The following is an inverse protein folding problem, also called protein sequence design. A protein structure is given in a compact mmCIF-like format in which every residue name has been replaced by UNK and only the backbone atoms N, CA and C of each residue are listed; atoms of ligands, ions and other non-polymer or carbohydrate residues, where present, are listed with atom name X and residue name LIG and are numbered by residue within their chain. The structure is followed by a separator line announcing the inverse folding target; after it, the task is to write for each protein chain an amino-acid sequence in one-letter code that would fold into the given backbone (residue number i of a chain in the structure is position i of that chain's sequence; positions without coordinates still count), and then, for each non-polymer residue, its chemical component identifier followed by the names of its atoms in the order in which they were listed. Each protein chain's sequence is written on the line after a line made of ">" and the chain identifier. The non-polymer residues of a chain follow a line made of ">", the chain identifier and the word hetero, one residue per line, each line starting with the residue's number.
data_IF_474954179247
#
_entry.id   IF_474954179247
#
_cell.length_a   1.000
_cell.length_b   1.000
_cell.length_c   1.000
_cell.angle_alpha   90.00
_cell.angle_beta   90.00
_cell.angle_gamma   90.00
#
_symmetry.space_group_name_H-M   'P 1'
#
loop_
_entity.id
_entity.type
_entity.pdbx_description
1 polymer ?
#
# COMPACT_ATOMS: atom_id res chain seq x y z
N UNK A 1 -1.88 24.93 -5.46
CA UNK A 1 -1.56 24.27 -4.06
C UNK A 1 -1.91 23.30 -3.90
N UNK A 2 -0.54 22.58 -3.60
CA UNK A 2 -0.78 20.82 -3.18
C UNK A 2 -1.70 20.63 -2.25
N UNK A 3 -2.63 19.84 -1.95
CA UNK A 3 -3.20 19.64 -0.51
C UNK A 3 -2.29 18.40 0.17
N UNK A 4 -1.68 18.04 0.91
CA UNK A 4 -1.07 17.27 2.05
C UNK A 4 -1.67 15.90 2.20
N UNK A 5 -3.20 16.26 2.74
CA UNK A 5 -3.65 15.26 3.14
C UNK A 5 -4.43 14.06 1.71
N UNK A 6 -4.65 14.90 0.74
CA UNK A 6 -4.90 14.19 -0.49
C UNK A 6 -3.80 13.93 -0.87
N UNK A 7 -2.26 14.08 -1.05
CA UNK A 7 -1.50 13.20 -1.65
C UNK A 7 -0.99 11.83 -0.36
N UNK A 8 -1.24 11.99 0.68
CA UNK A 8 -1.20 11.01 2.09
C UNK A 8 -2.21 10.03 1.71
N UNK A 9 -3.35 10.75 1.43
CA UNK A 9 -4.32 9.34 1.21
C UNK A 9 -3.81 8.73 -0.20
N UNK A 10 -3.25 9.14 -1.27
CA UNK A 10 -2.84 8.64 -2.64
C UNK A 10 -1.39 7.86 -2.21
N UNK A 11 -0.84 8.23 -1.55
CA UNK A 11 0.42 7.03 -1.11
C UNK A 11 -0.27 5.71 -0.28
N UNK A 12 -0.90 5.83 0.57
CA UNK A 12 -1.97 5.06 1.15
C UNK A 12 -2.78 4.58 -0.21
N UNK A 13 -3.31 4.59 -0.88
CA UNK A 13 -4.19 3.82 -1.65
C UNK A 13 -2.93 3.64 -2.68
N UNK A 14 -1.74 4.07 -3.13
CA UNK A 14 -0.96 2.94 -3.90
C UNK A 14 -0.42 1.98 -3.09
N UNK A 15 -0.34 1.88 -1.57
CA UNK A 15 0.17 0.93 -0.96
C UNK A 15 -0.59 -0.21 -0.95
N UNK A 16 -1.94 -0.15 -0.69
CA UNK A 16 -2.76 -0.68 -0.86
C UNK A 16 -2.87 -1.30 -1.80
N UNK A 17 -2.80 -1.03 -3.13
CA UNK A 17 -2.71 -1.63 -4.33
C UNK A 17 -1.64 -2.71 -4.77
N UNK A 18 -0.48 -1.75 -4.05
CA UNK A 18 0.40 -2.30 -4.87
C UNK A 18 1.96 -2.24 -3.85
N UNK A 19 1.19 -3.38 -2.59
CA UNK A 19 2.59 -3.80 -1.60
C UNK A 19 3.80 -4.34 -1.51
N UNK A 20 4.51 -4.83 -2.68
CA UNK A 20 5.26 -5.15 -3.11
C UNK A 20 6.01 -3.56 -3.44
N UNK A 21 5.82 -2.35 -3.81
CA UNK A 21 6.67 -1.53 -4.30
C UNK A 21 7.34 -0.53 -2.66
N UNK A 22 8.38 -0.30 -2.73
CA UNK A 22 8.96 0.64 -1.93
C UNK A 22 8.75 2.17 -2.53
N UNK A 23 8.84 2.18 -3.35
CA UNK A 23 8.86 4.02 -3.54
C UNK A 23 7.74 3.23 -5.30
N UNK A 24 7.47 4.80 -6.02
CA UNK A 24 6.91 4.73 -7.05
C UNK A 24 6.63 6.17 -7.45
N UNK A 25 6.99 6.28 -8.73
CA UNK A 25 6.90 7.83 -9.40
C UNK A 25 6.01 7.55 -10.97
N UNK A 26 5.20 8.80 -11.19
CA UNK A 26 4.84 8.61 -12.32
C UNK A 26 5.34 9.67 -13.46
N UNK A 27 5.32 8.86 -14.74
CA UNK A 27 5.94 9.94 -15.85
C UNK A 27 5.07 10.04 -16.66
N UNK A 28 5.39 10.99 -17.66
CA UNK A 28 4.45 10.96 -18.88
C UNK A 28 2.44 10.54 -19.15
N UNK A 29 2.59 11.76 -18.18
CA UNK A 29 0.95 11.51 -17.83
C UNK A 29 0.41 10.46 -17.47
N UNK A 30 0.97 10.15 -16.23
CA UNK A 30 0.83 8.50 -15.88
C UNK A 30 0.76 7.25 -16.32
N UNK A 31 1.42 7.46 -17.90
CA UNK A 31 1.22 6.03 -18.92
C UNK A 31 2.30 5.50 -18.39
N UNK A 32 3.87 5.71 -17.86
CA UNK A 32 5.16 4.90 -17.44
C UNK A 32 5.03 5.26 -16.30
N UNK A 33 5.46 4.50 -15.62
CA UNK A 33 5.95 4.24 -13.66
C UNK A 33 7.37 3.84 -13.65
N UNK A 34 7.58 4.52 -12.69
CA UNK A 34 9.36 3.81 -12.09
C UNK A 34 9.03 3.84 -10.70
N UNK A 35 9.40 1.84 -10.26
CA UNK A 35 9.34 1.79 -8.95
C UNK A 35 10.24 1.02 -8.72
N UNK A 36 10.31 1.01 -7.17
CA UNK A 36 11.34 0.54 -6.61
C UNK A 36 11.12 -0.75 -5.78
N UNK A 37 11.75 -1.97 -6.18
CA UNK A 37 10.96 -3.15 -5.40
C UNK A 37 12.67 -4.10 -5.05
N UNK A 38 12.63 -4.40 -4.50
CA UNK A 38 13.86 -5.13 -3.61
C UNK A 38 13.49 -6.62 -3.69
N UNK A 39 14.71 -7.05 -4.00
CA UNK A 39 14.50 -8.58 -3.77
C UNK A 39 14.48 -9.10 -2.27
N UNK A 40 13.81 -10.22 -2.15
CA UNK A 40 13.37 -10.29 -0.87
C UNK A 40 14.54 -11.78 -0.93
N UNK A 41 14.91 -12.45 -0.02
CA UNK A 41 14.78 -13.95 0.49
C UNK A 41 14.43 -14.87 -0.28
N UNK A 42 14.87 -15.56 -0.96
CA UNK A 42 13.94 -17.18 -2.43
C UNK A 42 13.20 -16.33 -3.37
N UNK A 43 13.28 -15.43 -3.46
CA UNK A 43 12.83 -14.61 -4.62
C UNK A 43 13.16 -15.37 -5.52
N UNK A 44 12.10 -15.24 -6.78
CA UNK A 44 12.57 -16.13 -7.97
C UNK A 44 13.14 -15.26 -8.78
N UNK A 45 13.88 -14.01 -8.64
CA UNK A 45 14.55 -13.03 -9.12
C UNK A 45 16.31 -13.45 -8.65
N UNK A 46 16.59 -14.16 -7.32
CA UNK A 46 17.91 -14.14 -7.30
C UNK A 46 18.30 -15.31 -8.42
N UNK A 47 20.00 -14.87 -8.37
CA UNK A 47 20.65 -15.78 -9.83
C UNK A 47 20.12 -15.57 -10.71
N UNK A 48 19.28 -14.39 -11.32
CA UNK A 48 18.72 -14.19 -12.57
C UNK A 48 19.64 -13.27 -13.09
N UNK A 49 19.73 -14.15 -14.55
CA UNK A 49 20.77 -12.79 -15.11
C UNK A 49 19.60 -11.97 -16.20
N UNK A 50 20.12 -10.44 -16.06
CA UNK A 50 18.39 -9.53 -16.79
C UNK A 50 17.96 -9.68 -17.67
N UNK A 51 19.16 -10.44 -18.77
CA UNK A 51 18.64 -11.09 -19.91
C UNK A 51 17.62 -12.08 -19.85
N UNK A 52 17.43 -12.68 -18.92
CA UNK A 52 16.58 -13.80 -18.92
C UNK A 52 15.54 -13.64 -17.68
N UNK A 53 15.16 -12.17 -17.51
CA UNK A 53 14.27 -11.81 -16.61
C UNK A 53 13.09 -11.99 -17.28
N UNK A 54 12.56 -11.64 -18.02
CA UNK A 54 11.55 -11.55 -19.28
C UNK A 54 10.77 -13.37 -19.14
N UNK A 55 11.59 -14.29 -19.18
CA UNK A 55 11.48 -15.35 -19.36
C UNK A 55 10.62 -16.00 -17.70
N UNK A 56 11.59 -15.43 -16.54
CA UNK A 56 10.68 -15.32 -15.30
C UNK A 56 9.62 -14.83 -14.69
N UNK A 57 9.66 -12.86 -15.24
CA UNK A 57 8.50 -12.67 -14.70
C UNK A 57 7.55 -12.04 -16.08
N UNK A 58 7.10 -12.99 -17.08
CA UNK A 58 6.41 -13.38 -18.07
C UNK A 58 5.81 -12.01 -18.43
N UNK A 59 6.35 -11.11 -18.52
CA UNK A 59 6.34 -9.56 -19.04
C UNK A 59 7.29 -8.81 -19.49
N UNK A 60 6.77 -7.53 -19.85
CA UNK A 60 7.95 -7.01 -20.47
C UNK A 60 7.76 -5.52 -19.30
N UNK A 61 9.13 -5.34 -18.98
CA UNK A 61 9.73 -4.88 -18.26
C UNK A 61 11.32 -4.14 -18.28
N UNK A 62 11.58 -2.56 -18.09
CA UNK A 62 12.71 -2.42 -17.99
C UNK A 62 13.40 -2.10 -16.37
N UNK A 63 14.32 -2.57 -16.36
CA UNK A 63 15.12 -2.36 -15.47
C UNK A 63 16.31 -0.52 -16.35
N UNK A 64 15.83 -0.21 -15.50
CA UNK A 64 16.22 1.18 -15.50
C UNK A 64 18.13 1.63 -14.02
N UNK A 65 17.61 0.77 -13.51
CA UNK A 65 19.20 0.68 -12.66
C UNK A 65 18.88 -0.60 -11.49
N UNK A 66 20.30 -0.58 -11.13
CA UNK A 66 20.00 -1.40 -9.60
C UNK A 66 21.07 -0.91 -8.73
N UNK A 67 20.19 -0.94 -7.42
CA UNK A 67 21.03 -0.29 -5.95
C UNK A 67 22.04 -1.62 -5.71
N UNK A 68 22.80 -2.17 -5.21
CA UNK A 68 23.44 -2.87 -4.56
C UNK A 68 24.47 -2.27 -3.17
N UNK A 69 24.35 -2.56 -1.64
CA UNK A 69 24.83 -2.04 -1.09
C UNK A 69 25.42 -0.97 -1.35
N UNK A 70 24.51 0.15 -1.63
CA UNK A 70 24.41 1.89 -1.48
C UNK A 70 25.03 2.40 -2.89
N UNK A 71 25.25 1.28 -3.52
CA UNK A 71 26.05 1.77 -5.00
C UNK A 71 24.59 1.24 -6.03
N UNK A 72 24.60 2.54 -6.93
CA UNK A 72 23.84 2.03 -7.83
C UNK A 72 24.34 2.26 -9.15
N UNK A 73 23.73 1.41 -10.13
CA UNK A 73 24.53 0.97 -11.38
C UNK A 73 23.58 1.29 -12.34
N UNK A 74 23.65 1.24 -13.94
CA UNK A 74 23.16 0.77 -14.92
C UNK A 74 23.25 -0.49 -15.14
N UNK A 75 22.42 -1.02 -15.28
CA UNK A 75 22.96 -2.96 -15.10
C UNK A 75 23.02 -3.21 -16.83
N UNK A 76 24.06 -4.13 -17.13
CA UNK A 76 23.80 -4.87 -18.49
C UNK A 76 23.00 -6.19 -18.65
N UNK A 77 22.69 -6.59 -19.26
CA UNK A 77 22.05 -7.86 -19.48
C UNK A 77 22.45 -8.97 -18.92
N UNK A 78 23.63 -9.17 -18.52
CA UNK A 78 24.43 -9.92 -18.00
C UNK A 78 24.67 -10.17 -16.65
N UNK A 79 24.04 -9.01 -15.53
CA UNK A 79 23.84 -8.45 -14.77
C UNK A 79 23.11 -9.45 -13.76
N UNK A 80 23.64 -10.26 -13.10
CA UNK A 80 23.16 -11.20 -11.57
C UNK A 80 22.43 -10.85 -10.57
N UNK A 81 20.89 -10.87 -10.82
CA UNK A 81 20.46 -10.34 -9.79
C UNK A 81 20.41 -11.14 -8.64
N UNK A 82 20.86 -10.34 -7.12
CA UNK A 82 20.91 -11.40 -5.96
C UNK A 82 19.98 -10.51 -4.53
N UNK A 83 19.81 -11.50 -3.84
CA UNK A 83 19.26 -11.21 -2.63
C UNK A 83 19.72 -9.87 -2.25
N UNK A 84 18.51 -8.74 -1.46
CA UNK A 84 18.95 -7.05 -1.06
C UNK A 84 18.99 -6.56 -2.53
N UNK A 85 19.16 -6.74 -3.56
CA UNK A 85 19.28 -5.49 -4.78
C UNK A 85 17.95 -4.80 -4.54
N UNK A 86 17.85 -3.73 -4.61
CA UNK A 86 17.23 -2.85 -5.09
C UNK A 86 16.89 -2.14 -6.68
N UNK A 87 16.06 -2.71 -6.92
CA UNK A 87 15.37 -2.78 -8.77
C UNK A 87 14.89 -1.68 -8.64
N UNK A 88 15.27 -0.66 -10.01
CA UNK A 88 14.43 0.32 -10.08
C UNK A 88 14.25 0.09 -11.37
N UNK A 89 12.76 0.09 -11.47
CA UNK A 89 12.42 -0.75 -12.98
C UNK A 89 10.94 -0.13 -13.51
N UNK A 90 11.10 0.46 -15.01
CA UNK A 90 9.78 0.51 -15.65
C UNK A 90 8.89 0.11 -16.36
N UNK A 91 7.82 0.58 -16.20
CA UNK A 91 6.68 -0.47 -17.28
C UNK A 91 5.63 0.29 -17.04
N UNK A 92 4.43 -0.08 -17.60
CA UNK A 92 3.20 0.24 -17.62
C UNK A 92 2.41 -0.25 -16.40
N UNK A 93 1.38 0.42 -15.45
CA UNK A 93 0.97 0.02 -14.04
C UNK A 93 0.51 -1.70 -14.66
N UNK A 94 -0.28 -1.78 -15.96
CA UNK A 94 -0.61 -3.44 -15.75
C UNK A 94 0.52 -4.06 -15.64
N UNK A 95 1.47 -3.94 -16.64
CA UNK A 95 2.62 -4.85 -16.08
C UNK A 95 3.37 -5.05 -15.29
N UNK A 96 3.29 -4.03 -14.49
CA UNK A 96 4.05 -3.91 -12.89
C UNK A 96 3.09 -4.73 -12.14
N UNK A 97 1.31 -4.71 -12.31
CA UNK A 97 0.71 -5.48 -11.64
C UNK A 97 1.11 -6.87 -12.18
N UNK A 98 1.44 -7.24 -12.89
CA UNK A 98 1.97 -8.68 -13.83
C UNK A 98 3.12 -9.45 -13.28
N UNK A 99 4.06 -8.37 -12.55
CA UNK A 99 5.28 -8.61 -12.65
C UNK A 99 5.00 -8.62 -10.85
N UNK A 100 4.13 -7.83 -10.17
CA UNK A 100 3.69 -8.43 -8.86
C UNK A 100 3.48 -9.72 -8.68
N UNK A 101 2.42 -10.10 -9.35
CA UNK A 101 1.33 -11.45 -9.51
C UNK A 101 2.20 -12.45 -10.08
N UNK A 102 3.26 -12.62 -11.03
CA UNK A 102 4.33 -13.91 -11.15
C UNK A 102 5.05 -13.69 -10.25
N UNK A 103 6.01 -13.12 -9.41
CA UNK A 103 6.38 -13.14 -8.19
C UNK A 103 5.90 -13.27 -6.93
N UNK A 104 4.54 -13.67 -7.15
CA UNK A 104 4.16 -13.76 -6.01
C UNK A 104 4.00 -12.80 -5.04
N UNK A 105 4.46 -11.77 -4.61
CA UNK A 105 4.41 -10.84 -3.96
C UNK A 105 2.72 -10.15 -3.89
N UNK A 106 1.82 -10.05 -4.95
CA UNK A 106 0.30 -9.77 -5.09
C UNK A 106 0.11 -11.09 -5.17
N UNK A 107 -0.68 -11.55 -4.41
CA UNK A 107 -1.91 -13.46 -4.56
C UNK A 107 -3.25 -12.46 -4.91
N UNK A 108 -3.65 -11.55 -4.43
CA UNK A 108 -5.15 -10.93 -4.81
C UNK A 108 -5.17 -9.24 -4.88
N UNK A 109 -5.78 -8.71 -5.48
CA UNK A 109 -6.61 -7.24 -5.03
C UNK A 109 -7.10 -7.06 -3.74
N UNK A 110 -6.64 -6.16 -3.41
CA UNK A 110 -7.33 -6.35 -2.36
C UNK A 110 -9.12 -5.55 -2.28
N UNK A 111 -9.88 -6.72 -1.85
CA UNK A 111 -11.15 -6.23 -1.71
C UNK A 111 -11.76 -5.82 -0.37
N UNK A 112 -11.37 -5.89 0.85
CA UNK A 112 -12.01 -5.18 1.89
C UNK A 112 -10.57 -4.62 2.52
N UNK A 113 -10.84 -3.47 3.18
CA UNK A 113 -10.29 -2.15 3.63
C UNK A 113 -11.00 -1.94 5.05
N UNK A 114 -10.24 -1.74 6.13
CA UNK A 114 -10.91 -1.37 7.35
C UNK A 114 -9.57 0.10 7.67
N UNK A 115 -10.50 0.92 7.28
CA UNK A 115 -10.24 2.50 8.07
C UNK A 115 -10.76 2.83 8.98
N UNK A 116 -9.37 3.14 9.82
CA UNK A 116 -9.73 3.91 11.55
C UNK A 116 -9.46 5.19 11.28
N UNK A 117 -10.64 5.86 11.71
CA UNK A 117 -10.42 7.55 11.77
C UNK A 117 -10.94 7.71 10.18
N UNK A 118 -11.91 9.17 10.47
CA UNK A 118 -13.24 9.65 9.18
C UNK A 118 -12.43 11.05 9.23
N UNK A 119 -11.19 11.21 9.74
CA UNK A 119 -10.10 12.91 9.26
C UNK A 119 -10.59 13.33 7.47
N UNK A 120 -9.48 14.26 6.84
CA UNK A 120 -9.26 14.41 5.71
C UNK A 120 -9.00 12.81 4.91
N UNK A 121 -7.67 12.62 5.24
CA UNK A 121 -7.16 11.31 4.92
C UNK A 121 -8.02 10.25 4.76
N UNK A 122 -8.72 9.79 5.74
CA UNK A 122 -9.86 8.83 5.52
C UNK A 122 -10.71 9.39 4.34
N UNK A 123 -11.55 10.35 4.49
CA UNK A 123 -12.81 10.73 3.71
C UNK A 123 -11.82 10.49 2.18
N UNK A 124 -11.05 10.95 1.72
CA UNK A 124 -10.23 10.85 0.67
C UNK A 124 -9.60 9.27 0.13
N UNK A 125 -9.24 8.64 1.28
CA UNK A 125 -8.94 7.04 0.59
C UNK A 125 -10.02 6.27 0.95
N UNK A 126 -11.60 6.66 1.41
CA UNK A 126 -12.44 5.67 1.32
C UNK A 126 -13.22 5.96 -0.07
N UNK A 127 -13.03 7.12 -0.19
CA UNK A 127 -13.99 7.66 -1.56
C UNK A 127 -12.92 7.28 -2.95
N UNK A 128 -11.70 7.00 -3.08
CA UNK A 128 -11.00 6.26 -3.97
C UNK A 128 -11.13 5.13 -4.18
N UNK A 129 -10.83 4.37 -2.97
CA UNK A 129 -11.13 2.82 -2.69
C UNK A 129 -12.25 2.80 -2.87
N UNK A 130 -13.76 2.89 -2.49
CA UNK A 130 -14.80 2.98 -3.41
C UNK A 130 -15.17 2.70 -4.67
N UNK A 131 -14.43 3.66 -5.36
CA UNK A 131 -14.42 3.74 -6.78
C UNK A 131 -14.00 3.05 -7.54
N UNK A 132 -12.91 2.41 -7.12
CA UNK A 132 -12.01 0.92 -7.33
C UNK A 132 -12.51 0.17 -6.93
N UNK A 133 -14.22 -0.06 -6.36
CA UNK A 133 -14.64 -1.15 -6.11
C UNK A 133 -14.26 -2.34 -4.98
N UNK A 134 -13.45 -1.32 -4.26
CA UNK A 134 -13.28 -1.79 -2.81
C UNK A 134 -13.83 -2.03 -1.65
N UNK A 135 -14.06 -3.15 -1.00
CA UNK A 135 -15.29 -2.49 0.04
C UNK A 135 -14.43 -2.24 1.25
N UNK A 136 -14.88 -0.42 1.66
CA UNK A 136 -14.36 -0.17 2.76
C UNK A 136 -15.67 -0.29 4.15
N UNK A 137 -14.81 -0.32 5.15
CA UNK A 137 -15.25 0.14 6.20
C UNK A 137 -14.54 1.21 7.29
N UNK A 138 -15.33 2.39 7.66
CA UNK A 138 -15.00 3.57 8.00
C UNK A 138 -15.12 3.59 9.88
N UNK A 139 -14.22 3.10 10.56
CA UNK A 139 -14.51 3.62 11.63
C UNK A 139 -14.38 4.97 12.28
N UNK A 140 -14.93 5.92 12.76
CA UNK A 140 -14.90 7.08 13.32
C UNK A 140 -15.54 7.11 14.74
N UNK A 141 -15.25 7.56 15.69
CA UNK A 141 -15.61 7.54 16.78
C UNK A 141 -16.44 8.85 17.41
N UNK A 142 -16.44 10.36 16.55
CA UNK A 142 -17.15 11.36 16.65
C UNK A 142 -18.67 11.31 15.58
N UNK A 143 -19.69 11.17 16.57
CA UNK A 143 -21.11 11.09 15.89
C UNK A 143 -21.08 11.95 15.02
N UNK A 144 -21.33 13.58 15.12
CA UNK A 144 -21.20 14.40 13.99
C UNK A 144 -20.65 14.34 13.15
N UNK A 145 -18.92 13.96 13.06
CA UNK A 145 -18.27 13.58 12.26
C UNK A 145 -18.62 11.70 10.92
N UNK A 146 -19.73 11.00 11.61
CA UNK A 146 -20.31 9.80 11.19
C UNK A 146 -20.91 10.43 10.35
N UNK A 147 -22.17 11.39 10.36
CA UNK A 147 -23.18 12.36 9.90
C UNK A 147 -22.90 12.71 8.87
N UNK A 148 -21.81 13.42 9.28
CA UNK A 148 -21.22 14.42 7.89
C UNK A 148 -20.81 13.61 6.62
N UNK A 149 -20.25 12.53 6.81
CA UNK A 149 -19.04 11.84 5.87
C UNK A 149 -20.54 10.73 5.30
N UNK A 150 -21.49 10.55 5.87
CA UNK A 150 -22.75 9.93 5.31
C UNK A 150 -23.46 10.62 4.60
N UNK A 151 -23.42 11.90 4.49
CA UNK A 151 -23.76 12.84 3.36
C UNK A 151 -22.64 13.23 2.38
N UNK A 152 -21.85 12.71 2.53
CA UNK A 152 -20.62 13.07 1.50
C UNK A 152 -19.82 11.43 0.78
N UNK A 153 -19.60 10.35 2.05
CA UNK A 153 -18.87 9.44 1.18
C UNK A 153 -20.18 8.76 -0.41
N UNK A 154 -19.10 8.11 -1.34
CA UNK A 154 -20.30 6.78 -1.65
C UNK A 154 -21.01 6.04 -0.73
N UNK A 155 -22.46 5.76 -1.32
CA UNK A 155 -23.03 4.40 -0.69
C UNK A 155 -22.50 3.50 -0.23
N UNK A 156 -21.43 2.93 -1.20
CA UNK A 156 -20.47 1.86 -1.12
C UNK A 156 -20.05 1.58 0.53
N UNK A 157 -19.34 2.75 1.12
CA UNK A 157 -18.19 3.34 1.96
C UNK A 157 -19.40 2.49 3.16
N UNK A 158 -19.46 1.53 4.15
CA UNK A 158 -19.85 1.39 5.36
C UNK A 158 -19.17 2.40 6.49
N UNK A 159 -20.23 3.26 7.14
CA UNK A 159 -19.31 3.86 7.94
C UNK A 159 -19.98 3.49 9.66
N UNK A 160 -18.94 3.12 10.04
CA UNK A 160 -19.31 2.70 11.80
C UNK A 160 -19.15 3.68 12.92
N UNK A 161 -19.74 4.15 13.31
CA UNK A 161 -19.94 4.96 14.83
C UNK A 161 -18.97 4.71 16.20
N UNK A 162 -18.10 4.21 16.30
CA UNK A 162 -17.35 3.67 17.37
C UNK A 162 -16.03 3.91 17.60
N UNK A 163 -15.16 3.40 18.80
CA UNK A 163 -14.11 3.21 19.24
C UNK A 163 -12.98 2.20 18.18
N UNK A 164 -12.47 2.65 17.36
CA UNK A 164 -11.44 1.50 16.57
C UNK A 164 -10.58 0.95 17.84
N UNK A 165 -9.98 1.39 18.49
CA UNK A 165 -9.51 0.74 19.43
C UNK A 165 -10.21 -0.69 20.13
N UNK A 166 -11.48 -0.34 19.90
CA UNK A 166 -12.30 -1.92 20.53
C UNK A 166 -11.86 -2.54 19.89
N UNK A 167 -11.09 -3.71 20.40
CA UNK A 167 -11.20 -5.36 19.74
C UNK A 167 -12.53 -5.86 19.34
N UNK A 168 -13.03 -5.60 20.23
CA UNK A 168 -14.67 -6.69 20.34
C UNK A 168 -15.35 -5.35 19.10
N UNK A 169 -15.50 -4.45 18.82
CA UNK A 169 -15.38 -3.93 17.16
C UNK A 169 -14.93 -4.38 16.08
N UNK A 170 -13.78 -4.41 16.69
CA UNK A 170 -13.02 -5.05 14.88
C UNK A 170 -13.39 -6.47 14.84
N UNK A 171 -13.79 -7.29 15.69
CA UNK A 171 -13.61 -8.78 15.49
C UNK A 171 -15.44 -8.94 15.37
N UNK A 172 -16.31 -7.86 15.39
CA UNK A 172 -17.67 -8.05 14.94
C UNK A 172 -17.97 -7.66 13.76
N UNK A 173 -16.69 -6.53 13.26
CA UNK A 173 -16.52 -6.06 11.78
C UNK A 173 -15.38 -6.81 11.10
N UNK A 174 -15.03 -8.26 11.26
CA UNK A 174 -14.30 -9.10 10.67
C UNK A 174 -13.19 -8.36 10.17
N UNK A 175 -12.55 -8.11 11.16
CA UNK A 175 -10.86 -7.86 10.99
C UNK A 175 -10.04 -9.07 10.16
N UNK A 176 -10.24 -10.03 10.55
CA UNK A 176 -9.35 -11.46 10.14
C UNK A 176 -9.99 -11.94 8.34
N UNK A 177 -10.87 -11.12 8.30
CA UNK A 177 -11.39 -11.38 6.37
C UNK A 177 -10.91 -9.96 5.98
N UNK A 178 -10.15 -8.81 6.22
CA UNK A 178 -9.71 -7.45 5.80
C UNK A 178 -8.73 -7.85 4.89
N UNK A 179 -8.17 -7.50 3.84
CA UNK A 179 -7.18 -7.24 3.60
C UNK A 179 -6.03 -6.39 3.83
N UNK A 180 -6.65 -4.94 4.28
CA UNK A 180 -5.98 -4.34 5.15
C UNK A 180 -6.23 -3.53 5.86
N UNK A 181 -5.25 -3.18 6.59
CA UNK A 181 -5.90 -2.11 7.91
C UNK A 181 -5.09 -0.81 7.82
N UNK A 182 -5.98 0.35 7.57
CA UNK A 182 -5.17 1.74 7.87
C UNK A 182 -5.41 2.39 8.82
N UNK A 183 -4.76 2.63 9.74
CA UNK A 183 -4.95 3.68 11.24
C UNK A 183 -4.31 5.12 11.30
N UNK A 184 -5.49 5.67 11.17
CA UNK A 184 -5.26 7.43 11.04
C UNK A 184 -5.95 8.40 12.07
N UNK A 185 -6.26 7.58 13.35
CA UNK A 185 -6.67 8.70 14.27
C UNK A 185 -6.12 9.68 14.34
N UNK A 186 -6.53 10.38 15.59
CA UNK A 186 -6.13 11.71 15.91
C UNK A 186 -4.51 11.34 16.94
N UNK A 187 -4.74 9.93 17.39
CA UNK A 187 -3.68 9.97 18.32
C UNK A 187 -2.63 8.55 17.45
N UNK A 188 -1.68 9.13 17.87
CA UNK A 188 -0.14 8.16 17.08
C UNK A 188 0.14 6.78 17.90
N UNK A 189 0.07 6.59 19.09
CA UNK A 189 -0.12 5.76 20.17
C UNK A 189 -1.00 4.92 19.91
N UNK A 190 -2.16 5.41 19.70
CA UNK A 190 -3.80 4.41 19.50
C UNK A 190 -3.76 4.05 18.01
N UNK A 191 -3.04 4.85 16.91
CA UNK A 191 -2.38 4.00 15.67
C UNK A 191 -2.01 2.65 15.79
N UNK A 192 -0.30 2.78 16.79
CA UNK A 192 0.57 1.88 16.86
C UNK A 192 -0.39 0.60 17.13
N UNK A 193 -1.40 0.59 18.09
CA UNK A 193 -1.59 -0.50 19.49
C UNK A 193 -2.71 -1.21 18.38
N UNK A 194 -3.56 -0.41 17.47
CA UNK A 194 -4.61 -0.42 16.44
C UNK A 194 -3.96 -1.65 15.23
N UNK A 195 -2.87 -0.84 14.89
CA UNK A 195 -2.13 -1.68 14.09
C UNK A 195 -1.11 -3.03 14.45
N UNK A 196 -1.02 -2.91 15.66
CA UNK A 196 -0.28 -4.33 16.31
C UNK A 196 -1.24 -5.34 16.85
N UNK A 197 -2.25 -5.04 17.19
CA UNK A 197 -3.73 -5.47 16.82
C UNK A 197 -3.81 -6.44 15.91
N UNK A 198 -3.63 -5.49 14.29
CA UNK A 198 -4.57 -5.88 13.12
C UNK A 198 -3.48 -6.78 12.68
N UNK A 199 -2.15 -7.21 13.22
CA UNK A 199 -0.85 -7.65 12.82
C UNK A 199 -1.28 -9.14 13.41
N UNK A 200 -1.24 -9.14 14.75
CA UNK A 200 -2.02 -10.39 15.69
C UNK A 200 -3.12 -11.13 14.97
N UNK A 201 -4.02 -10.51 14.04
CA UNK A 201 -5.40 -10.89 13.45
C UNK A 201 -4.62 -11.86 12.39
N UNK A 202 -3.53 -11.61 11.61
CA UNK A 202 -3.12 -11.92 10.61
C UNK A 202 -3.66 -10.90 9.17
N UNK A 203 -4.18 -9.75 9.46
CA UNK A 203 -4.20 -8.97 8.17
C UNK A 203 -2.83 -8.81 7.72
N UNK A 204 -3.38 -8.75 6.04
CA UNK A 204 -2.39 -9.01 5.06
C UNK A 204 -1.39 -7.72 5.03
N UNK A 205 -1.92 -6.64 5.03
CA UNK A 205 -1.25 -5.07 5.25
C UNK A 205 -2.01 -4.29 6.28
N UNK A 206 -0.91 -3.78 6.99
CA UNK A 206 -1.40 -2.58 8.06
C UNK A 206 -0.57 -1.55 7.80
N UNK A 207 -1.31 -0.63 7.48
CA UNK A 207 -0.38 0.99 7.25
C UNK A 207 -0.99 2.11 8.60
N UNK A 208 0.04 2.60 9.38
CA UNK A 208 -0.09 3.19 10.37
C UNK A 208 0.02 4.49 10.39
N UNK A 209 -0.45 5.61 9.73
CA UNK A 209 0.04 6.91 10.62
C UNK A 209 0.64 7.10 11.92
N UNK A 210 1.37 7.44 11.58
CA UNK A 210 2.22 8.63 12.47
C UNK A 210 3.02 9.75 12.53
N UNK A 211 2.23 11.20 13.13
CA UNK A 211 2.27 12.10 12.98
C UNK A 211 3.77 13.16 12.91
N UNK A 212 4.21 11.99 14.01
CA UNK A 212 6.10 13.18 14.62
C UNK A 212 6.93 11.93 14.42
N UNK A 213 8.00 11.91 13.40
CA UNK A 213 9.00 11.88 13.74
C UNK A 213 9.93 12.72 14.39
N UNK A 214 10.18 12.33 15.62
CA UNK A 214 11.31 13.64 16.19
C UNK A 214 12.69 13.26 15.43
N UNK A 215 13.15 13.94 14.19
CA UNK A 215 14.69 13.96 14.07
C UNK A 215 15.21 13.89 15.16
N UNK A 216 15.77 13.32 15.67
CA UNK A 216 16.59 13.32 16.74
C UNK A 216 18.31 13.08 15.94
N UNK A 217 18.19 14.46 15.50
CA UNK A 217 19.44 14.71 14.75
C UNK A 217 21.01 14.33 15.73
#
# INVERSE_FOLDING_TARGET
>A
MVNPEKQAAREIERLIRYPGFLQRETFAKSRVEIVELRIQKGSKLCDVALMNLENVVKCKVLVCAVSRGGVVEIPSGHFILREGDHLFITATAEMLTQLLRNLGIITHKAKRVIICGGGRIGYYLSTWLAKEGVSVLLIEQDEARCEELSGKLPPEVCIIHGDASSQFLLESEGIHDCDAVVTMTGMDEMNMIISLYAQTCGVPQVITKVGHMENNS
#
